data_IF_595279640872
#
_entry.id   IF_595279640872
#
_cell.length_a   1.000
_cell.length_b   1.000
_cell.length_c   1.000
_cell.angle_alpha   90.00
_cell.angle_beta   90.00
_cell.angle_gamma   90.00
#
_symmetry.space_group_name_H-M   'P 1'
#
loop_
_entity.id
_entity.type
_entity.pdbx_description
1 polymer ?
#
# COMPACT_ATOMS: atom_id res chain seq x y z
N UNK A 1 19.24 -3.64 -12.25
CA UNK A 1 18.14 -2.70 -13.42
C UNK A 1 17.22 -2.35 -12.91
N UNK A 2 16.93 -0.68 -12.91
CA UNK A 2 15.78 0.16 -12.88
C UNK A 2 14.73 -0.44 -12.00
N UNK A 3 14.64 -0.27 -10.64
CA UNK A 3 13.32 -0.24 -9.85
C UNK A 3 12.37 0.80 -10.96
N UNK A 4 11.40 0.52 -12.11
CA UNK A 4 10.91 1.48 -12.57
C UNK A 4 9.95 1.97 -11.63
N UNK A 5 9.89 3.13 -11.35
CA UNK A 5 9.11 4.06 -10.02
C UNK A 5 7.78 3.29 -10.62
N UNK A 6 7.14 2.74 -9.82
CA UNK A 6 5.71 2.33 -9.67
C UNK A 6 5.36 3.99 -9.23
N UNK A 7 4.17 4.32 -10.18
CA UNK A 7 3.75 5.94 -9.53
C UNK A 7 2.59 5.16 -8.35
N UNK A 8 3.42 5.71 -7.33
CA UNK A 8 2.68 5.49 -5.94
C UNK A 8 1.23 6.05 -5.80
N UNK A 9 0.51 5.86 -5.60
CA UNK A 9 -0.39 6.79 -4.99
C UNK A 9 -1.81 6.33 -3.90
N UNK A 10 -2.23 7.35 -3.48
CA UNK A 10 -2.91 7.03 -1.83
C UNK A 10 -4.14 7.74 -1.91
N UNK A 11 -5.41 7.38 -1.49
CA UNK A 11 -6.47 7.46 -1.01
C UNK A 11 -7.34 6.74 -2.61
N UNK A 12 -6.72 7.32 -3.58
CA UNK A 12 -7.59 6.86 -4.48
C UNK A 12 -7.25 5.64 -5.47
N UNK A 13 -8.25 4.55 -6.09
CA UNK A 13 -7.79 3.93 -6.87
C UNK A 13 -7.60 4.36 -8.42
N UNK A 14 -5.76 4.35 -8.78
CA UNK A 14 -6.38 4.78 -9.98
C UNK A 14 -5.47 3.13 -11.16
N UNK A 15 -6.89 3.44 -11.81
CA UNK A 15 -6.73 2.17 -13.18
C UNK A 15 -5.85 2.78 -14.31
N UNK A 16 -4.43 2.34 -14.08
CA UNK A 16 -3.52 2.86 -15.31
C UNK A 16 -2.36 1.55 -15.19
N UNK A 17 -1.89 1.43 -16.28
CA UNK A 17 -0.53 0.32 -16.11
C UNK A 17 0.24 0.89 -15.14
N UNK A 18 1.06 0.28 -14.76
CA UNK A 18 2.94 0.17 -13.77
C UNK A 18 1.79 1.15 -13.05
N UNK A 19 0.28 1.33 -12.17
CA UNK A 19 0.59 1.89 -11.11
C UNK A 19 0.79 1.04 -9.59
N UNK A 20 1.00 1.85 -8.32
CA UNK A 20 0.22 1.28 -7.43
C UNK A 20 0.20 1.39 -6.32
N UNK A 21 -0.65 1.11 -5.13
CA UNK A 21 -1.08 2.40 -4.50
C UNK A 21 -2.01 1.59 -3.43
N UNK A 22 -2.36 2.67 -2.57
CA UNK A 22 -3.49 2.10 -1.67
C UNK A 22 -4.76 3.01 -1.46
N UNK A 23 -5.87 2.22 -1.09
CA UNK A 23 -7.18 2.87 -1.16
C UNK A 23 -8.23 2.81 -0.05
N UNK A 24 -9.17 3.18 0.04
CA UNK A 24 -10.21 2.97 1.03
C UNK A 24 -11.32 2.99 0.48
N UNK A 25 -12.05 1.94 0.72
CA UNK A 25 -13.27 1.25 0.26
C UNK A 25 -14.01 0.51 1.23
N UNK A 26 -15.36 1.42 1.68
CA UNK A 26 -16.49 1.34 2.79
C UNK A 26 -15.65 0.34 4.18
N UNK A 27 -15.19 1.78 4.76
CA UNK A 27 -13.88 1.49 5.65
C UNK A 27 -12.80 0.86 5.98
N UNK A 28 -12.59 -0.03 4.55
CA UNK A 28 -11.63 -1.03 4.44
C UNK A 28 -10.26 -0.55 3.57
N UNK A 29 -9.18 -0.74 4.28
CA UNK A 29 -7.78 -0.52 3.25
C UNK A 29 -7.34 -1.46 2.30
N UNK A 30 -7.23 -1.58 1.14
CA UNK A 30 -6.79 -2.08 0.18
C UNK A 30 -5.50 -1.76 -0.31
N UNK A 31 -3.91 -2.51 -0.85
CA UNK A 31 -3.18 -2.16 -1.51
C UNK A 31 -3.54 -2.56 -3.19
N UNK A 32 -3.20 -1.95 -4.31
CA UNK A 32 -2.89 -2.44 -5.42
C UNK A 32 -2.06 -2.10 -6.02
N UNK A 33 -1.82 -3.26 -6.98
CA UNK A 33 -0.81 -3.18 -8.40
C UNK A 33 -1.11 -3.45 -9.54
N UNK A 34 -0.81 -2.82 -10.86
CA UNK A 34 -1.40 -2.82 -11.61
C UNK A 34 -0.17 -3.07 -12.85
N UNK A 35 -0.02 -4.15 -13.62
CA UNK A 35 1.55 -4.25 -14.29
C UNK A 35 1.12 -3.70 -15.90
N UNK A 36 2.18 -4.11 -16.44
CA UNK A 36 2.06 -3.47 -17.71
C UNK A 36 0.54 -3.82 -18.62
N UNK A 37 0.17 -5.15 -18.43
CA UNK A 37 -0.51 -5.57 -18.97
C UNK A 37 -2.22 -5.33 -18.58
N UNK A 38 -2.50 -3.92 -18.23
CA UNK A 38 -3.48 -3.87 -16.94
C UNK A 38 -3.68 -5.12 -15.95
N UNK A 39 -3.34 -6.51 -15.80
CA UNK A 39 -3.66 -6.75 -14.34
C UNK A 39 -3.50 -6.44 -13.31
N UNK A 40 -4.56 -6.28 -12.44
CA UNK A 40 -4.78 -5.25 -11.20
C UNK A 40 -4.87 -6.69 -10.22
N UNK A 41 -4.01 -6.77 -8.98
CA UNK A 41 -3.91 -7.52 -7.92
C UNK A 41 -4.73 -6.41 -6.80
N UNK A 42 -5.42 -7.09 -5.70
CA UNK A 42 -5.65 -6.25 -4.72
C UNK A 42 -5.23 -7.06 -3.60
N UNK A 43 -4.53 -6.55 -2.66
CA UNK A 43 -4.19 -7.41 -1.50
C UNK A 43 -5.30 -6.63 -0.02
N UNK A 44 -5.20 -7.00 0.82
CA UNK A 44 -6.90 -6.45 1.58
C UNK A 44 -7.44 -7.25 1.99
N UNK A 45 -8.89 -7.36 2.92
CA UNK A 45 -9.50 -5.56 3.21
C UNK A 45 -8.37 -5.82 4.45
N UNK A 46 -7.63 -4.30 4.66
CA UNK A 46 -6.82 -4.16 6.17
C UNK A 46 -8.19 -3.21 7.14
N UNK A 47 -7.38 -2.99 8.22
CA UNK A 47 -7.94 -1.86 8.97
C UNK A 47 -6.97 -0.91 8.80
N UNK A 48 -7.60 0.14 9.09
CA UNK A 48 -6.58 1.10 9.38
C UNK A 48 -5.32 1.23 9.69
N UNK A 49 -5.29 0.63 10.99
CA UNK A 49 -3.69 0.20 11.72
C UNK A 49 -2.77 -1.00 10.83
N UNK A 50 -3.71 -1.69 10.43
CA UNK A 50 -2.71 -2.54 9.44
C UNK A 50 -2.07 -1.93 7.95
N UNK A 51 -2.79 -1.41 7.60
CA UNK A 51 -2.07 -0.67 6.85
C UNK A 51 -1.37 0.43 6.60
N UNK A 52 -1.01 1.48 7.82
CA UNK A 52 -0.46 2.12 8.21
C UNK A 52 1.31 1.03 8.77
N UNK A 53 0.98 -0.22 9.80
CA UNK A 53 1.98 -0.77 9.74
C UNK A 53 2.51 -1.31 7.99
N UNK A 54 1.50 -1.57 6.66
CA UNK A 54 2.50 -2.35 6.03
C UNK A 54 3.14 -1.28 5.09
N UNK A 55 2.79 -0.01 5.23
CA UNK A 55 3.26 1.25 4.26
C UNK A 55 4.62 1.67 5.22
N UNK A 56 5.10 1.38 6.74
CA UNK A 56 5.59 1.52 7.44
C UNK A 56 6.89 0.56 6.92
N UNK A 57 6.77 -0.49 6.77
CA UNK A 57 7.42 -1.31 6.09
C UNK A 57 8.22 -1.30 5.05
N UNK A 58 7.17 -1.18 4.13
CA UNK A 58 7.69 -0.28 2.75
C UNK A 58 8.12 0.79 2.62
N UNK A 59 8.26 1.88 3.53
CA UNK A 59 9.10 2.92 3.08
C UNK A 59 10.36 3.12 4.01
N UNK A 60 10.65 1.56 4.64
CA UNK A 60 11.77 1.21 5.35
C UNK A 60 11.60 2.06 6.93
N UNK A 61 10.98 2.07 7.18
CA UNK A 61 10.58 2.27 8.60
C UNK A 61 9.96 1.44 9.26
N UNK A 62 9.50 0.12 9.16
CA UNK A 62 9.18 -0.62 10.26
C UNK A 62 9.63 -0.99 10.95
N UNK A 63 10.76 -1.08 11.33
CA UNK A 63 11.33 -1.02 13.17
C UNK A 63 11.19 0.41 14.10
N UNK A 64 10.55 1.62 13.63
CA UNK A 64 10.01 2.83 14.45
C UNK A 64 9.04 2.06 14.96
N UNK A 65 8.03 1.70 13.99
CA UNK A 65 6.83 1.08 14.53
C UNK A 65 6.39 0.19 15.41
N UNK A 66 7.42 -1.30 15.61
CA UNK A 66 7.83 -2.05 16.17
C UNK A 66 7.85 -1.67 17.29
N UNK A 67 8.71 -0.51 18.24
CA UNK A 67 9.06 0.12 18.83
C UNK A 67 8.01 0.84 19.24
N UNK A 68 7.01 1.81 19.01
CA UNK A 68 5.58 1.70 19.40
C UNK A 68 4.55 1.08 19.96
N UNK A 69 4.40 -0.12 19.37
CA UNK A 69 3.45 -1.01 19.39
C UNK A 69 3.40 -1.63 20.97
N UNK A 70 4.10 -1.40 21.34
CA UNK A 70 4.11 -1.51 22.93
C UNK A 70 3.96 -0.68 23.79
N UNK A 71 3.28 0.96 23.64
CA UNK A 71 3.12 1.97 24.53
C UNK A 71 1.73 2.37 24.28
N UNK A 72 1.05 1.34 24.00
CA UNK A 72 -0.55 1.65 24.31
C UNK A 72 -0.80 0.39 25.21
#
# INVERSE_FOLDING_TARGET
MKEKYRDFHFGEFIEKPNQCGYFEQNGNWYTYVIDERNFCIFTGPFNGSAIIYAFSIEAGNGRLWESEKYKF
#
